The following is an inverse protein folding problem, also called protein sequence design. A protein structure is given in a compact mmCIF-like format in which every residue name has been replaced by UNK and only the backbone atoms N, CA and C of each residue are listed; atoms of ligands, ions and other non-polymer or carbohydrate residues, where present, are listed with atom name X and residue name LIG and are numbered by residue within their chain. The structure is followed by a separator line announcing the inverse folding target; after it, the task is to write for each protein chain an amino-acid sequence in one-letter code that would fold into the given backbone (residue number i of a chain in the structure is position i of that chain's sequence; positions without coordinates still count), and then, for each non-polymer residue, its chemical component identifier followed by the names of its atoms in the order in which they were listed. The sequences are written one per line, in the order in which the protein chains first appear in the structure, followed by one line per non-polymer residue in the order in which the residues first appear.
data_IF_285886416765
#
_entry.id   IF_285886416765
#
_cell.length_a   1.000
_cell.length_b   1.000
_cell.length_c   1.000
_cell.angle_alpha   90.00
_cell.angle_beta   90.00
_cell.angle_gamma   90.00
#
_symmetry.space_group_name_H-M   'P 1'
#
loop_
_entity.id
_entity.type
_entity.pdbx_description
1 polymer ?
#
# COMPACT_ATOMS: atom_id res chain seq x y z
N UNK A 1 -8.95 -9.08 -15.92
CA UNK A 1 -8.28 -8.62 -15.41
C UNK A 1 -7.97 -7.47 -14.33
N UNK A 2 -7.86 -7.40 -12.90
CA UNK A 2 -8.36 -6.67 -11.96
C UNK A 2 -6.92 -5.40 -11.46
N UNK A 3 -7.12 -4.26 -12.11
CA UNK A 3 -6.40 -3.36 -11.82
C UNK A 3 -6.87 -2.97 -10.24
N UNK A 4 -6.00 -2.45 -9.44
CA UNK A 4 -6.34 -1.60 -8.43
C UNK A 4 -5.55 -0.69 -8.08
N UNK A 5 -5.97 0.57 -7.29
CA UNK A 5 -4.94 1.50 -6.89
C UNK A 5 -4.33 1.52 -5.42
N UNK A 6 -3.28 1.90 -6.00
CA UNK A 6 -2.49 1.57 -4.53
C UNK A 6 -1.80 2.93 -3.90
N UNK A 7 -2.58 3.55 -2.77
CA UNK A 7 -2.23 5.10 -2.50
C UNK A 7 -1.48 4.48 -1.21
N UNK A 8 -0.34 5.46 -1.42
CA UNK A 8 1.29 5.26 -0.61
C UNK A 8 1.21 7.23 0.48
N UNK A 9 1.00 6.31 1.76
CA UNK A 9 1.03 7.86 2.37
C UNK A 9 2.27 7.72 3.25
N UNK A 10 3.30 8.82 2.93
CA UNK A 10 4.35 8.55 3.71
C UNK A 10 4.56 9.91 4.83
N UNK A 11 4.34 9.82 6.23
CA UNK A 11 4.56 10.39 7.23
C UNK A 11 5.85 10.50 7.91
N UNK A 12 6.46 11.24 8.84
CA UNK A 12 7.53 11.64 9.44
C UNK A 12 7.98 10.39 9.78
N UNK A 13 7.24 9.67 10.39
CA UNK A 13 7.66 8.30 11.39
C UNK A 13 6.48 7.08 10.58
N UNK A 14 5.92 7.33 9.91
CA UNK A 14 5.36 6.06 9.07
C UNK A 14 4.83 6.00 7.70
N UNK A 15 4.40 4.70 7.26
CA UNK A 15 4.25 4.45 5.98
C UNK A 15 3.15 3.79 6.31
N UNK A 16 1.62 4.45 5.23
CA UNK A 16 0.73 3.95 5.28
C UNK A 16 -0.01 3.48 3.46
N UNK A 17 -0.38 2.50 3.46
CA UNK A 17 -0.51 1.83 2.30
C UNK A 17 -2.18 1.57 2.22
N UNK A 18 -2.97 1.49 1.17
CA UNK A 18 -4.09 1.27 0.68
C UNK A 18 -4.40 0.95 -0.69
N UNK A 19 -4.90 0.10 -0.68
CA UNK A 19 -5.29 -0.74 -1.70
C UNK A 19 -6.86 -0.49 -2.12
N UNK A 20 -7.10 -0.25 -3.48
CA UNK A 20 -8.74 0.08 -3.60
C UNK A 20 -9.06 -0.01 -5.25
N UNK A 21 -10.31 -0.79 -5.04
CA UNK A 21 -11.20 -1.58 -6.40
C UNK A 21 -11.11 -0.54 -7.32
N UNK A 22 -12.11 -1.02 -8.33
CA UNK A 22 -12.36 -0.36 -9.22
C UNK A 22 -13.49 0.95 -9.13
N UNK A 23 -14.16 0.60 -7.74
CA UNK A 23 -15.08 1.43 -7.51
C UNK A 23 -14.80 2.20 -6.46
N UNK A 24 -13.54 1.93 -5.77
CA UNK A 24 -12.50 3.01 -4.63
C UNK A 24 -13.38 2.65 -3.52
N UNK A 25 -13.55 1.37 -3.29
CA UNK A 25 -13.71 0.44 -1.98
C UNK A 25 -12.44 -0.31 -1.65
N UNK A 26 -12.26 0.39 -0.32
CA UNK A 26 -10.91 -0.30 0.45
C UNK A 26 -10.80 -1.47 0.30
N UNK A 27 -10.27 -2.67 -0.34
CA UNK A 27 -9.77 -3.82 -0.40
C UNK A 27 -8.44 -4.48 0.82
N UNK A 28 -7.49 -3.56 0.76
CA UNK A 28 -6.61 -3.32 2.18
C UNK A 28 -5.77 -2.31 2.34
N UNK A 29 -5.69 -1.91 3.89
CA UNK A 29 -5.13 -1.02 4.15
C UNK A 29 -4.03 -1.25 5.18
N UNK A 30 -3.05 -0.79 5.54
CA UNK A 30 -2.55 -0.92 6.85
C UNK A 30 -0.91 0.04 7.11
N UNK A 31 -0.40 0.19 8.08
CA UNK A 31 0.86 0.94 8.73
C UNK A 31 1.44 0.59 9.40
N UNK A 32 2.80 0.75 9.20
CA UNK A 32 3.72 0.67 9.97
C UNK A 32 4.73 1.89 10.16
N UNK A 33 5.58 2.08 11.32
CA UNK A 33 6.28 3.09 11.72
C UNK A 33 7.90 2.51 10.86
N UNK A 34 8.34 3.20 10.22
CA UNK A 34 9.82 2.78 9.28
C UNK A 34 11.02 3.31 9.42
N UNK A 35 11.02 3.86 10.85
CA UNK A 35 12.46 4.28 11.53
C UNK A 35 13.27 4.54 10.45
N UNK A 36 13.18 5.52 9.61
CA UNK A 36 13.72 6.17 8.60
C UNK A 36 14.06 5.25 7.40
N UNK A 37 13.39 4.06 7.30
CA UNK A 37 13.57 2.84 6.67
C UNK A 37 12.73 2.68 5.92
N UNK A 38 12.26 3.61 4.69
CA UNK A 38 10.96 3.70 4.54
C UNK A 38 10.68 2.62 3.01
N UNK A 39 11.72 2.79 2.44
CA UNK A 39 11.90 1.75 1.37
C UNK A 39 11.66 0.24 1.87
N UNK A 40 11.83 -0.41 3.41
CA UNK A 40 11.62 -1.90 3.54
C UNK A 40 10.50 -1.38 4.45
N UNK A 41 9.93 -0.69 5.19
CA UNK A 41 9.18 -0.93 5.48
C UNK A 41 7.65 -0.87 4.52
N UNK A 42 7.99 -0.30 3.45
CA UNK A 42 6.88 -0.38 2.40
C UNK A 42 6.72 -1.52 1.81
N UNK A 43 8.59 -2.45 1.49
CA UNK A 43 8.33 -3.37 0.54
C UNK A 43 7.24 -4.35 1.89
N UNK A 44 7.69 -4.83 3.01
CA UNK A 44 6.77 -5.21 4.23
C UNK A 44 5.30 -4.90 3.96
N UNK A 45 4.59 -3.56 3.97
CA UNK A 45 3.48 -3.33 3.57
C UNK A 45 2.86 -4.03 2.50
N UNK A 46 3.62 -4.32 1.34
CA UNK A 46 3.28 -4.12 0.17
C UNK A 46 3.25 -6.09 0.08
N UNK A 47 4.16 -6.69 0.67
CA UNK A 47 4.04 -7.94 1.05
C UNK A 47 2.86 -8.83 1.53
N UNK A 48 2.38 -8.06 2.63
CA UNK A 48 1.16 -8.47 3.59
C UNK A 48 0.06 -8.55 2.22
N UNK A 49 0.15 -7.53 1.35
CA UNK A 49 -1.38 -6.86 0.59
C UNK A 49 -0.99 -7.90 -0.50
N UNK A 50 -0.26 -8.76 -0.89
CA UNK A 50 -0.04 -9.57 -1.81
C UNK A 50 -0.62 -11.02 -1.48
N UNK A 51 -0.12 -10.98 0.04
CA UNK A 51 -0.50 -12.31 0.70
C UNK A 51 -1.84 -12.59 1.17
N UNK A 52 -2.19 -11.13 1.25
CA UNK A 52 -3.69 -11.11 1.57
C UNK A 52 -4.90 -11.14 0.37
N UNK A 53 -4.51 -10.40 -0.63
CA UNK A 53 -5.35 -10.16 -2.21
C UNK A 53 -4.84 -11.00 -3.39
N UNK A 54 -3.72 -11.75 -3.00
CA UNK A 54 -2.89 -12.56 -4.26
C UNK A 54 -2.19 -11.47 -5.41
N UNK A 55 -1.96 -12.15 -6.14
CA UNK A 55 -0.85 -11.13 -7.51
C UNK A 55 -1.69 -10.01 -7.95
N UNK A 56 -1.51 -9.27 -8.11
CA UNK A 56 -2.27 -7.93 -8.61
C UNK A 56 -1.98 -6.95 -9.47
N UNK A 57 -2.35 -5.99 -10.14
CA UNK A 57 -1.82 -4.77 -10.57
C UNK A 57 -2.31 -3.86 -10.33
N UNK A 58 -1.41 -2.78 -10.08
CA UNK A 58 -1.91 -1.77 -9.38
C UNK A 58 -1.31 0.02 -10.01
N UNK A 59 -1.94 1.09 -9.86
CA UNK A 59 -1.53 2.49 -10.19
C UNK A 59 -1.22 2.70 -9.35
N UNK A 60 0.09 3.18 -8.67
CA UNK A 60 0.49 4.03 -7.19
C UNK A 60 -0.02 4.88 -7.53
N UNK A 61 -0.32 5.88 -7.02
CA UNK A 61 -0.53 7.21 -6.12
C UNK A 61 0.32 7.47 -4.76
N UNK A 62 1.63 8.20 -4.77
CA UNK A 62 2.01 8.76 -3.37
C UNK A 62 1.62 10.08 -3.22
N UNK A 63 1.53 10.27 -1.95
CA UNK A 63 1.07 11.44 -1.09
C UNK A 63 1.76 11.18 -0.05
N UNK A 64 2.11 12.69 0.64
CA UNK A 64 2.78 12.74 1.89
C UNK A 64 3.76 14.04 2.05
#
# INVERSE_FOLDING_TARGET
MNTYKLGIDIGSTTVKIAILDENNQILFSDYERHFANIQETLQQLLEKAVDKLGTFHVHPVITG
#
